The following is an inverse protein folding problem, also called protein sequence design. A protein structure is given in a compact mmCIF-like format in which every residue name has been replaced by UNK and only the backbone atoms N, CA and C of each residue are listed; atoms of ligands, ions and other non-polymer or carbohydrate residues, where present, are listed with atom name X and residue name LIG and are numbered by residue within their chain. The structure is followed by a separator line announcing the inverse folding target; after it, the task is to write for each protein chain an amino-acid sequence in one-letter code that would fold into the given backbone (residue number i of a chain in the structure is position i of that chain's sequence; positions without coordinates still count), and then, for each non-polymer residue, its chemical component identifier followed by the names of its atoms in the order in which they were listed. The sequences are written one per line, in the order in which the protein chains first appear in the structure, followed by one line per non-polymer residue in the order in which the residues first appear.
data_IF_102244928302
#
_entry.id   IF_102244928302
#
_cell.length_a   1.000
_cell.length_b   1.000
_cell.length_c   1.000
_cell.angle_alpha   90.00
_cell.angle_beta   90.00
_cell.angle_gamma   90.00
#
_symmetry.space_group_name_H-M   'P 1'
#
loop_
_entity.id
_entity.type
_entity.pdbx_description
1 polymer ?
#
# COMPACT_ATOMS: atom_id res chain seq x y z
N UNK A 1 -33.15 -32.52 -36.96
CA UNK A 1 -32.66 -30.93 -37.41
C UNK A 1 -32.34 -30.53 -36.25
N UNK A 2 -31.50 -30.31 -36.27
CA UNK A 2 -31.08 -29.64 -35.36
C UNK A 2 -30.34 -27.91 -36.11
N UNK A 3 -31.17 -26.97 -35.28
CA UNK A 3 -31.18 -25.52 -35.12
C UNK A 3 -29.59 -25.58 -34.96
N UNK A 4 -28.36 -25.34 -36.13
CA UNK A 4 -27.06 -24.86 -35.23
C UNK A 4 -26.85 -23.47 -34.23
N UNK A 5 -26.41 -23.96 -33.53
CA UNK A 5 -25.96 -22.74 -32.47
C UNK A 5 -24.88 -22.42 -33.70
N UNK A 6 -25.37 -20.55 -33.82
CA UNK A 6 -25.02 -20.07 -34.35
C UNK A 6 -23.37 -19.88 -33.98
N UNK A 7 -22.55 -19.65 -35.36
CA UNK A 7 -21.03 -20.03 -34.70
C UNK A 7 -20.77 -19.01 -34.01
N UNK A 8 -19.91 -18.66 -32.89
CA UNK A 8 -19.55 -17.96 -32.14
C UNK A 8 -18.50 -17.24 -32.99
N UNK A 9 -18.83 -15.76 -32.55
CA UNK A 9 -17.85 -14.87 -33.55
C UNK A 9 -17.09 -14.25 -32.00
N UNK A 10 -15.61 -14.49 -32.54
CA UNK A 10 -14.73 -13.96 -31.21
C UNK A 10 -15.03 -12.44 -31.83
N UNK A 11 -14.22 -11.61 -31.10
CA UNK A 11 -14.27 -10.35 -30.20
C UNK A 11 -12.72 -10.29 -31.48
N UNK A 12 -12.08 -8.50 -31.50
CA UNK A 12 -11.24 -8.30 -32.19
C UNK A 12 -9.77 -8.14 -31.38
N UNK A 13 -9.95 -8.69 -30.24
CA UNK A 13 -8.88 -8.84 -29.07
C UNK A 13 -8.05 -10.36 -29.65
N UNK A 14 -8.72 -11.56 -30.36
CA UNK A 14 -8.31 -12.89 -30.32
C UNK A 14 -6.89 -12.79 -31.72
N UNK A 15 -5.93 -13.82 -31.59
CA UNK A 15 -5.70 -15.05 -30.18
C UNK A 15 -5.21 -14.37 -28.48
N UNK A 16 -6.08 -13.98 -27.99
CA UNK A 16 -5.22 -14.09 -26.46
C UNK A 16 -5.41 -14.86 -25.50
N UNK A 17 -5.88 -16.36 -26.25
CA UNK A 17 -5.91 -17.46 -25.11
C UNK A 17 -4.73 -17.81 -24.27
N UNK A 18 -3.81 -17.23 -24.29
CA UNK A 18 -2.50 -17.19 -22.87
C UNK A 18 -1.80 -16.03 -22.69
N UNK A 19 -0.91 -15.96 -21.24
CA UNK A 19 -0.48 -14.90 -21.07
C UNK A 19 0.91 -14.35 -22.31
N UNK A 20 1.35 -14.78 -23.29
CA UNK A 20 2.17 -14.22 -24.18
C UNK A 20 1.23 -13.45 -24.98
N UNK A 21 0.37 -14.18 -25.64
CA UNK A 21 -0.76 -13.38 -26.82
C UNK A 21 -1.56 -12.40 -26.07
N UNK A 22 -1.44 -12.41 -24.76
CA UNK A 22 -2.71 -11.40 -23.71
C UNK A 22 -2.58 -9.78 -24.51
N UNK A 23 -3.76 -9.70 -25.01
CA UNK A 23 -4.16 -8.07 -25.29
C UNK A 23 -3.24 -6.84 -24.19
N UNK A 24 -3.24 -6.32 -24.55
CA UNK A 24 -2.91 -4.70 -23.62
C UNK A 24 -4.13 -3.83 -23.28
N UNK A 25 -4.52 -3.68 -22.29
CA UNK A 25 -6.12 -2.81 -21.92
C UNK A 25 -5.62 -1.31 -21.18
N UNK A 26 -6.10 -0.37 -21.32
CA UNK A 26 -5.95 0.46 -20.09
C UNK A 26 -7.04 0.50 -19.35
N UNK A 27 -6.66 1.19 -18.21
CA UNK A 27 -7.28 1.97 -17.18
C UNK A 27 -9.07 2.46 -17.83
N UNK A 28 -10.27 2.07 -17.11
CA UNK A 28 -11.44 2.19 -17.35
C UNK A 28 -12.39 1.21 -18.15
N UNK A 29 -12.93 0.93 -19.57
CA UNK A 29 -13.73 0.22 -19.54
C UNK A 29 -13.71 -0.27 -21.14
N UNK A 30 -13.69 -1.50 -21.39
CA UNK A 30 -13.94 -2.44 -22.53
C UNK A 30 -15.23 -3.00 -22.86
N UNK A 31 -15.62 -2.54 -23.90
CA UNK A 31 -17.10 -3.07 -24.32
C UNK A 31 -16.93 -4.25 -25.49
N UNK A 32 -17.94 -4.84 -25.32
CA UNK A 32 -18.19 -6.05 -26.55
C UNK A 32 -16.98 -6.86 -26.67
N UNK A 33 -16.57 -7.49 -25.68
CA UNK A 33 -15.64 -8.56 -25.81
C UNK A 33 -16.61 -9.98 -25.53
N UNK A 34 -15.55 -10.90 -26.29
CA UNK A 34 -16.86 -12.39 -26.09
C UNK A 34 -15.56 -13.49 -25.81
N UNK A 35 -16.43 -14.34 -24.86
CA UNK A 35 -15.67 -15.49 -25.04
C UNK A 35 -16.76 -16.36 -25.37
N UNK A 36 -15.41 -17.50 -26.31
CA UNK A 36 -16.20 -18.61 -27.25
C UNK A 36 -15.85 -19.95 -26.52
N UNK A 37 -16.69 -20.75 -26.79
CA UNK A 37 -16.38 -22.20 -26.09
C UNK A 37 -15.79 -22.50 -24.98
N UNK A 38 -14.41 -22.90 -25.20
CA UNK A 38 -13.36 -22.94 -23.39
C UNK A 38 -12.71 -22.36 -24.01
N UNK A 39 -12.35 -21.07 -24.59
CA UNK A 39 -11.35 -20.43 -24.44
C UNK A 39 -11.46 -19.60 -23.19
N UNK A 40 -9.90 -18.71 -23.53
CA UNK A 40 -9.71 -18.26 -22.22
C UNK A 40 -9.04 -16.61 -22.88
N UNK A 41 -9.86 -15.69 -21.98
CA UNK A 41 -8.91 -14.28 -22.86
C UNK A 41 -8.01 -13.79 -21.68
N UNK A 42 -6.85 -13.32 -21.80
CA UNK A 42 -5.94 -12.87 -21.37
C UNK A 42 -5.62 -11.47 -21.76
N UNK A 43 -5.59 -10.80 -20.64
CA UNK A 43 -5.27 -9.39 -21.01
C UNK A 43 -4.21 -8.69 -19.49
N UNK A 44 -3.55 -7.87 -20.36
CA UNK A 44 -2.94 -7.39 -19.51
C UNK A 44 -3.39 -5.61 -18.84
N UNK A 45 -3.03 -5.25 -17.86
CA UNK A 45 -2.88 -4.01 -17.62
C UNK A 45 -1.86 -3.14 -16.83
N UNK A 46 -1.23 -2.11 -17.21
CA UNK A 46 -0.29 -1.48 -16.48
C UNK A 46 -0.97 -0.87 -15.23
N UNK A 47 -0.30 -0.72 -14.11
CA UNK A 47 -0.74 -0.88 -12.82
C UNK A 47 0.32 -0.35 -12.21
N UNK A 48 0.03 1.08 -11.31
CA UNK A 48 0.87 1.95 -10.42
C UNK A 48 0.97 1.10 -9.01
N UNK A 49 2.42 0.63 -8.33
CA UNK A 49 2.83 -0.05 -7.31
C UNK A 49 1.83 1.06 -6.21
N UNK A 50 1.69 0.03 -5.19
CA UNK A 50 0.84 0.50 -4.37
C UNK A 50 -0.82 0.73 -4.45
N UNK A 51 -1.25 1.02 -5.93
CA UNK A 51 -2.81 1.08 -6.01
C UNK A 51 -3.20 0.37 -5.15
N UNK A 52 -4.72 0.55 -5.10
CA UNK A 52 -5.82 -0.13 -5.40
C UNK A 52 -6.35 -0.47 -6.60
N UNK A 53 -6.51 -1.86 -6.96
CA UNK A 53 -6.96 -2.31 -8.27
C UNK A 53 -7.84 -3.38 -7.65
N UNK A 54 -9.18 -2.77 -8.68
CA UNK A 54 -10.75 -3.47 -8.87
C UNK A 54 -10.77 -3.77 -10.65
N UNK A 55 -10.98 -5.13 -10.92
CA UNK A 55 -11.40 -5.60 -11.63
C UNK A 55 -12.87 -5.69 -11.59
N UNK A 56 -13.89 -5.74 -12.66
CA UNK A 56 -15.05 -6.40 -13.01
C UNK A 56 -14.89 -6.78 -14.14
N UNK A 57 -15.65 -8.56 -14.12
CA UNK A 57 -16.16 -8.84 -15.61
C UNK A 57 -17.63 -8.82 -15.40
N UNK A 58 -18.35 -7.76 -16.39
CA UNK A 58 -20.05 -7.71 -16.26
C UNK A 58 -20.29 -8.47 -17.30
N UNK A 59 -21.59 -9.43 -17.52
CA UNK A 59 -22.01 -10.40 -17.95
C UNK A 59 -23.36 -10.66 -17.27
N UNK A 60 -24.24 -11.41 -18.09
CA UNK A 60 -25.09 -11.84 -17.83
C UNK A 60 -25.27 -13.59 -17.62
N UNK A 61 -25.05 -13.88 -16.28
CA UNK A 61 -24.71 -15.48 -16.14
C UNK A 61 -25.99 -16.45 -16.83
N UNK A 62 -27.05 -15.95 -17.12
CA UNK A 62 -28.04 -16.58 -18.04
C UNK A 62 -27.36 -17.19 -18.98
N UNK A 63 -26.25 -16.27 -19.71
CA UNK A 63 -25.99 -16.76 -21.26
C UNK A 63 -24.98 -17.52 -21.04
N UNK A 64 -24.22 -17.70 -19.90
CA UNK A 64 -23.31 -18.68 -19.70
C UNK A 64 -21.87 -18.22 -18.70
N UNK A 65 -21.84 -19.47 -17.82
CA UNK A 65 -20.81 -19.14 -16.82
C UNK A 65 -19.25 -18.11 -17.11
N UNK A 66 -18.68 -17.38 -16.67
CA UNK A 66 -17.32 -17.00 -17.17
C UNK A 66 -17.16 -16.62 -15.47
N UNK A 67 -15.59 -16.89 -15.67
CA UNK A 67 -14.94 -16.44 -14.35
C UNK A 67 -13.52 -15.63 -14.40
N UNK A 68 -13.34 -14.89 -13.69
CA UNK A 68 -12.28 -13.89 -13.89
C UNK A 68 -11.27 -14.23 -12.36
N UNK A 69 -10.21 -14.21 -12.83
CA UNK A 69 -8.22 -14.77 -12.53
C UNK A 69 -7.60 -13.50 -12.41
N UNK A 70 -7.39 -13.07 -11.84
CA UNK A 70 -5.82 -11.86 -11.60
C UNK A 70 -4.33 -12.83 -11.12
N UNK A 71 -3.40 -12.48 -11.87
CA UNK A 71 -1.95 -12.93 -11.53
C UNK A 71 -1.16 -11.37 -11.57
N UNK A 72 -0.07 -12.31 -11.20
CA UNK A 72 1.16 -11.12 -10.82
C UNK A 72 2.19 -10.93 -12.11
N UNK A 73 2.87 -10.18 -11.98
CA UNK A 73 4.12 -9.62 -13.43
C UNK A 73 4.69 -11.04 -14.38
N UNK A 74 5.21 -12.04 -12.99
CA UNK A 74 5.63 -13.33 -13.45
C UNK A 74 4.47 -14.21 -13.92
N UNK A 75 3.54 -14.15 -13.77
CA UNK A 75 2.37 -15.16 -14.29
C UNK A 75 1.93 -16.02 -13.84
N UNK A 76 2.87 -16.61 -12.41
CA UNK A 76 2.78 -18.20 -11.50
C UNK A 76 1.66 -18.27 -10.47
N UNK A 77 1.27 -16.63 -9.99
CA UNK A 77 0.35 -16.71 -9.09
C UNK A 77 -0.41 -15.74 -8.92
N UNK A 78 -1.49 -16.44 -8.78
CA UNK A 78 -2.75 -16.12 -8.24
C UNK A 78 -3.01 -15.27 -7.58
N UNK A 79 -3.24 -13.69 -7.54
CA UNK A 79 -3.44 -12.63 -6.84
C UNK A 79 -4.91 -12.55 -6.10
N UNK A 80 -6.31 -12.94 -6.89
CA UNK A 80 -7.43 -12.90 -6.62
C UNK A 80 -8.15 -13.87 -7.96
N UNK A 81 -9.53 -14.22 -7.29
CA UNK A 81 -10.21 -14.85 -8.27
C UNK A 81 -11.24 -14.90 -7.74
N UNK A 82 -12.15 -14.84 -8.43
CA UNK A 82 -13.85 -14.66 -8.29
C UNK A 82 -14.78 -15.60 -9.48
N UNK A 83 -14.87 -16.80 -9.20
CA UNK A 83 -15.77 -17.95 -9.03
C UNK A 83 -17.12 -17.79 -8.65
N UNK A 84 -17.71 -16.97 -9.11
CA UNK A 84 -19.40 -16.77 -8.52
C UNK A 84 -20.04 -17.80 -9.68
N UNK A 85 -21.57 -17.66 -9.37
CA UNK A 85 -22.35 -18.41 -9.63
C UNK A 85 -23.91 -17.16 -10.12
N UNK A 86 -23.33 -15.70 -9.88
CA UNK A 86 -23.94 -14.67 -10.30
C UNK A 86 -23.89 -14.31 -11.22
N UNK A 87 -24.42 -13.22 -11.88
CA UNK A 87 -24.17 -11.91 -12.59
C UNK A 87 -22.90 -11.26 -12.44
N UNK A 88 -22.01 -10.74 -13.07
CA UNK A 88 -20.52 -10.04 -12.74
C UNK A 88 -19.68 -10.60 -11.93
N UNK A 89 -18.16 -10.91 -12.09
CA UNK A 89 -17.33 -11.31 -11.24
C UNK A 89 -16.75 -9.94 -11.00
N UNK A 90 -15.90 -9.66 -9.97
CA UNK A 90 -15.63 -8.85 -8.82
C UNK A 90 -14.02 -9.49 -8.66
N UNK A 91 -12.58 -8.92 -8.55
CA UNK A 91 -12.04 -9.05 -7.87
C UNK A 91 -11.20 -7.49 -7.51
N UNK A 92 -10.91 -7.60 -6.28
CA UNK A 92 -10.43 -6.60 -5.51
C UNK A 92 -8.88 -6.70 -4.89
N UNK A 93 -7.80 -6.14 -5.36
CA UNK A 93 -6.53 -5.91 -4.62
C UNK A 93 -6.66 -4.54 -4.14
N UNK A 94 -6.46 -5.02 -2.59
CA UNK A 94 -6.59 -3.44 -2.28
C UNK A 94 -4.88 -2.83 -2.40
N UNK A 95 -3.96 -3.53 -2.76
CA UNK A 95 -2.63 -2.82 -2.91
C UNK A 95 -2.28 -3.93 -3.69
N UNK A 96 -1.54 -3.73 -4.66
CA UNK A 96 -0.64 -4.12 -5.73
C UNK A 96 0.66 -4.01 -5.74
N UNK A 97 1.56 -5.19 -5.73
CA UNK A 97 2.99 -5.13 -5.48
C UNK A 97 3.42 -4.86 -6.85
N UNK A 98 2.74 -5.00 -7.81
CA UNK A 98 3.12 -5.39 -9.43
C UNK A 98 3.64 -3.97 -10.35
N UNK A 99 3.72 -3.59 -11.56
CA UNK A 99 4.07 -2.62 -12.25
C UNK A 99 3.16 -3.00 -13.32
N UNK A 100 2.48 -4.36 -13.32
CA UNK A 100 2.05 -4.56 -14.45
C UNK A 100 0.83 -5.95 -13.71
N UNK A 101 -0.49 -6.00 -14.08
CA UNK A 101 -1.24 -7.53 -13.61
C UNK A 101 -1.52 -7.77 -15.12
N UNK A 102 -1.70 -9.11 -15.26
CA UNK A 102 -2.42 -10.31 -15.85
C UNK A 102 -3.90 -10.49 -15.41
N UNK A 103 -4.70 -10.23 -16.28
CA UNK A 103 -6.53 -10.55 -16.29
C UNK A 103 -6.66 -11.57 -16.90
N UNK A 104 -7.34 -12.67 -16.72
CA UNK A 104 -7.66 -13.88 -17.13
C UNK A 104 -9.22 -14.02 -17.13
N UNK A 105 -9.92 -13.99 -17.92
CA UNK A 105 -11.23 -14.49 -18.20
C UNK A 105 -11.45 -15.99 -18.75
N UNK A 106 -12.49 -16.26 -18.30
CA UNK A 106 -12.39 -18.05 -18.36
C UNK A 106 -13.91 -18.62 -18.16
N UNK A 107 -14.15 -19.78 -19.10
CA UNK A 107 -15.60 -20.73 -18.64
C UNK A 107 -14.76 -21.89 -17.99
N UNK A 108 -15.58 -21.96 -16.47
CA UNK A 108 -15.25 -23.00 -15.69
C UNK A 108 -15.46 -24.18 -15.83
N UNK A 109 -16.71 -24.36 -16.60
CA UNK A 109 -17.28 -25.61 -16.68
C UNK A 109 -17.62 -25.81 -18.46
N UNK A 110 -17.97 -26.84 -19.01
CA UNK A 110 -18.71 -26.42 -20.58
C UNK A 110 -17.78 -25.97 -21.60
N UNK A 111 -19.11 -25.11 -22.92
CA UNK A 111 -18.76 -24.34 -23.33
C UNK A 111 -19.90 -23.06 -23.32
N UNK A 112 -19.15 -21.98 -23.32
CA UNK A 112 -20.19 -20.72 -23.19
C UNK A 112 -19.69 -20.03 -24.76
N UNK A 113 -21.04 -19.02 -25.04
CA UNK A 113 -21.10 -17.97 -25.54
C UNK A 113 -21.19 -16.84 -25.28
N UNK A 114 -20.22 -16.19 -24.38
CA UNK A 114 -20.76 -14.76 -23.25
C UNK A 114 -20.09 -13.52 -24.12
N UNK A 115 -21.35 -12.60 -23.97
CA UNK A 115 -20.60 -11.66 -24.34
C UNK A 115 -20.38 -10.72 -22.94
N UNK A 116 -19.21 -10.32 -22.95
CA UNK A 116 -18.83 -9.28 -21.49
C UNK A 116 -18.33 -8.13 -21.57
N UNK A 117 -18.39 -7.21 -20.10
CA UNK A 117 -17.34 -5.95 -20.52
C UNK A 117 -16.21 -6.21 -19.83
N UNK A 118 -15.21 -5.77 -19.51
CA UNK A 118 -14.22 -5.44 -18.05
C UNK A 118 -14.21 -3.98 -17.85
N UNK A 119 -14.56 -3.83 -15.98
CA UNK A 119 -13.98 -2.41 -15.87
C UNK A 119 -13.10 -2.80 -15.03
N UNK A 120 -12.05 -1.96 -15.23
CA UNK A 120 -10.84 -1.60 -14.51
C UNK A 120 -10.53 -1.05 -14.15
N UNK A 121 -10.25 -0.23 -12.62
CA UNK A 121 -10.59 0.56 -12.30
C UNK A 121 -9.15 0.81 -11.06
N UNK A 122 -8.60 1.89 -11.11
CA UNK A 122 -7.43 1.86 -10.70
C UNK A 122 -7.41 3.52 -9.38
N UNK A 123 -7.33 3.00 -8.17
CA UNK A 123 -7.47 3.65 -7.24
C UNK A 123 -6.04 4.09 -6.28
N UNK A 124 -5.89 5.37 -6.24
CA UNK A 124 -4.14 6.05 -5.78
C UNK A 124 -3.45 5.31 -6.86
N UNK A 125 -1.73 5.24 -6.45
CA UNK A 125 -0.96 4.86 -7.52
C UNK A 125 -0.39 5.93 -8.42
N UNK A 126 -0.28 6.98 -8.03
CA UNK A 126 0.87 7.53 -8.61
C UNK A 126 2.04 6.88 -7.76
N UNK A 127 3.42 6.60 -7.79
CA UNK A 127 4.65 6.18 -7.45
C UNK A 127 4.52 7.10 -6.05
N UNK A 128 4.49 6.66 -5.13
CA UNK A 128 4.40 7.56 -3.94
C UNK A 128 5.86 8.32 -4.02
N UNK A 129 5.25 9.57 -4.16
CA UNK A 129 6.76 10.64 -4.13
C UNK A 129 7.54 11.00 -3.29
N UNK A 130 9.07 10.06 -3.77
CA UNK A 130 10.16 10.34 -2.60
C UNK A 130 10.07 11.92 -1.86
N UNK A 131 10.11 11.94 -0.75
CA UNK A 131 9.77 13.46 -0.75
C UNK A 131 11.38 14.14 -0.37
N UNK A 132 11.20 15.40 -0.12
CA UNK A 132 12.49 16.17 -0.58
C UNK A 132 13.37 15.75 1.03
N UNK A 133 12.87 14.43 1.88
CA UNK A 133 14.05 14.16 2.85
C UNK A 133 15.00 13.39 2.57
N UNK A 134 14.77 12.44 1.36
CA UNK A 134 14.98 10.92 1.17
C UNK A 134 16.52 11.53 0.27
N UNK A 135 17.75 10.18 0.49
CA UNK A 135 16.70 8.60 1.38
C UNK A 135 17.51 9.00 2.80
N UNK A 136 16.79 8.99 3.66
CA UNK A 136 16.44 9.09 5.10
C UNK A 136 15.77 7.71 5.69
N UNK A 137 16.41 6.60 5.06
CA UNK A 137 15.53 5.13 5.96
C UNK A 137 16.33 4.24 7.05
N UNK A 138 17.57 5.03 7.60
CA UNK A 138 18.29 4.59 8.22
C UNK A 138 19.10 5.69 9.14
N UNK A 139 19.35 5.41 10.48
CA UNK A 139 19.80 6.60 11.29
C UNK A 139 21.17 7.07 10.61
N UNK A 140 22.06 6.17 9.95
CA UNK A 140 23.38 6.90 9.37
C UNK A 140 22.27 8.02 7.80
N UNK A 141 21.64 7.94 7.53
CA UNK A 141 20.74 9.11 6.44
C UNK A 141 20.09 9.86 7.13
N UNK A 142 19.87 9.71 8.26
CA UNK A 142 18.71 10.43 9.33
C UNK A 142 18.39 11.58 8.67
N UNK A 143 17.41 13.00 8.31
CA UNK A 143 17.54 13.85 8.09
C UNK A 143 17.31 14.61 9.37
N UNK A 144 18.16 15.80 9.38
CA UNK A 144 18.27 16.53 10.82
C UNK A 144 17.01 17.32 11.02
N UNK A 145 16.09 17.57 11.92
CA UNK A 145 14.88 18.32 12.11
C UNK A 145 15.34 19.26 13.33
N UNK A 146 15.16 20.54 13.12
CA UNK A 146 14.76 21.52 14.45
C UNK A 146 13.62 21.90 15.54
N UNK A 147 13.81 21.10 16.42
CA UNK A 147 13.03 21.20 17.38
C UNK A 147 11.69 22.52 17.79
N UNK A 148 10.45 22.14 17.44
CA UNK A 148 10.00 23.31 17.48
C UNK A 148 9.25 23.87 15.90
N UNK A 149 9.68 23.19 14.82
CA UNK A 149 9.57 23.27 13.60
C UNK A 149 8.87 21.96 13.07
N UNK A 150 7.18 21.91 12.67
CA UNK A 150 6.82 21.05 11.78
C UNK A 150 7.69 20.18 10.88
N UNK A 151 8.02 19.49 10.53
CA UNK A 151 8.31 19.03 8.91
C UNK A 151 7.14 18.14 8.40
N UNK A 152 7.26 17.98 7.07
CA UNK A 152 6.27 17.40 6.18
C UNK A 152 6.98 16.13 5.57
N UNK A 153 6.18 15.04 5.83
CA UNK A 153 6.82 13.91 4.55
C UNK A 153 5.92 12.90 4.39
N UNK A 154 6.12 11.95 3.39
CA UNK A 154 5.31 10.76 3.01
C UNK A 154 5.55 9.80 2.99
N UNK A 155 5.53 8.62 3.69
CA UNK A 155 6.00 6.96 4.24
C UNK A 155 5.15 6.25 2.78
N UNK A 156 6.04 6.07 1.95
CA UNK A 156 5.88 5.01 0.92
C UNK A 156 5.57 3.43 1.42
N UNK A 157 5.58 2.93 0.65
CA UNK A 157 5.45 1.33 0.61
C UNK A 157 6.67 1.11 0.77
N UNK A 158 7.08 0.24 1.89
CA UNK A 158 8.41 -0.62 2.53
C UNK A 158 9.37 0.77 2.71
N UNK A 159 8.90 2.13 2.89
CA UNK A 159 9.76 3.43 3.59
C UNK A 159 9.99 3.44 4.87
N UNK A 160 10.79 3.66 5.29
CA UNK A 160 11.22 4.21 6.49
C UNK A 160 11.60 5.58 6.84
N UNK A 161 10.76 6.46 7.45
CA UNK A 161 11.11 8.07 7.51
C UNK A 161 12.68 8.35 8.76
N UNK A 162 13.46 8.52 8.52
CA UNK A 162 14.46 9.07 10.05
C UNK A 162 14.75 10.08 10.13
N UNK A 163 14.04 10.58 11.37
CA UNK A 163 14.55 12.51 11.43
C UNK A 163 15.85 11.99 12.91
N UNK A 164 16.56 12.69 13.13
CA UNK A 164 17.35 13.17 14.09
C UNK A 164 17.59 14.76 14.34
N UNK A 165 17.44 14.34 15.80
CA UNK A 165 17.52 15.88 16.56
C UNK A 165 18.47 15.56 18.02
N UNK A 166 18.88 16.80 18.60
CA UNK A 166 20.04 16.41 19.55
C UNK A 166 19.08 17.29 20.41
N UNK A 167 19.20 16.06 21.89
CA UNK A 167 18.51 16.47 23.07
C UNK A 167 19.65 15.80 24.36
N UNK A 168 19.35 16.57 25.46
CA UNK A 168 20.21 16.76 26.61
C UNK A 168 19.72 15.96 27.37
N UNK A 169 19.93 14.78 28.29
CA UNK A 169 19.50 13.88 29.53
C UNK A 169 19.17 14.98 30.28
N UNK A 170 17.50 13.97 30.72
CA UNK A 170 16.93 14.72 31.61
C UNK A 170 16.10 15.76 31.01
N UNK A 171 16.05 16.17 29.42
CA UNK A 171 15.27 17.15 28.99
C UNK A 171 13.98 16.17 28.62
N UNK A 172 12.99 16.86 28.75
CA UNK A 172 11.70 15.70 27.89
C UNK A 172 11.54 16.09 26.68
N UNK A 173 10.92 15.47 25.85
CA UNK A 173 10.86 15.14 24.73
C UNK A 173 9.76 14.70 24.05
N UNK A 174 9.11 15.22 23.17
CA UNK A 174 8.02 15.30 22.84
C UNK A 174 8.02 14.91 21.31
N UNK A 175 7.72 13.92 20.64
CA UNK A 175 7.88 13.79 19.22
C UNK A 175 5.91 13.28 18.98
N UNK A 176 5.55 14.61 17.64
CA UNK A 176 4.27 13.77 17.40
C UNK A 176 3.88 13.97 15.80
N UNK A 177 3.39 13.11 15.48
CA UNK A 177 2.88 12.74 13.91
C UNK A 177 1.48 12.97 13.62
N UNK A 178 1.24 13.80 12.68
CA UNK A 178 -0.24 13.77 12.51
C UNK A 178 -0.52 13.80 11.09
N UNK A 179 -1.42 12.57 10.46
CA UNK A 179 -2.02 12.20 9.53
C UNK A 179 -3.00 12.10 9.39
N UNK A 180 -3.86 11.14 8.32
CA UNK A 180 -5.36 10.54 8.16
C UNK A 180 -4.80 9.58 8.20
N UNK A 181 -5.33 8.87 9.36
CA UNK A 181 -5.23 7.27 9.41
C UNK A 181 -6.41 6.57 8.69
N UNK A 182 -7.47 6.93 8.03
CA UNK A 182 -7.87 6.39 7.02
C UNK A 182 -7.71 6.55 5.73
N UNK A 183 -6.69 6.94 5.73
CA UNK A 183 -5.60 6.69 4.13
C UNK A 183 -4.52 5.81 4.63
N UNK A 184 -4.41 5.74 5.52
CA UNK A 184 -3.02 4.58 5.89
C UNK A 184 -2.74 4.96 7.47
N UNK A 185 -2.21 3.47 7.86
CA UNK A 185 -1.96 3.65 9.28
C UNK A 185 -0.21 4.12 9.52
N UNK A 186 0.33 4.56 10.35
CA UNK A 186 1.75 5.14 10.81
C UNK A 186 1.97 5.18 12.14
N UNK A 187 3.00 4.25 12.36
CA UNK A 187 3.63 3.66 13.39
C UNK A 187 5.09 4.52 13.82
N UNK A 188 5.11 5.43 15.18
CA UNK A 188 6.26 5.78 15.51
C UNK A 188 6.90 5.36 16.10
N UNK A 189 8.43 5.15 15.90
CA UNK A 189 9.75 5.14 17.19
C UNK A 189 10.57 5.96 17.56
N UNK A 190 11.08 6.16 18.84
CA UNK A 190 11.82 6.79 19.47
C UNK A 190 12.97 6.36 19.31
N UNK A 191 14.39 6.13 19.20
CA UNK A 191 15.25 5.73 19.81
C UNK A 191 16.38 6.70 20.26
N UNK A 192 16.82 5.97 20.97
CA UNK A 192 18.24 6.64 21.44
C UNK A 192 19.51 7.06 20.56
N UNK A 193 20.18 7.40 21.12
CA UNK A 193 21.68 8.13 20.15
C UNK A 193 22.40 6.56 19.88
N UNK A 194 22.37 5.58 20.86
CA UNK A 194 22.67 4.32 20.34
C UNK A 194 22.25 3.00 19.67
N UNK A 195 20.68 4.05 19.11
CA UNK A 195 19.69 2.70 18.20
C UNK A 195 19.13 1.86 19.24
N UNK A 196 18.90 1.99 19.93
CA UNK A 196 17.92 1.02 21.15
C UNK A 196 16.55 1.96 20.89
N UNK A 197 15.52 1.26 20.95
CA UNK A 197 13.97 1.58 21.12
C UNK A 197 14.18 2.40 22.43
N UNK A 198 13.31 3.30 22.70
CA UNK A 198 13.19 4.28 24.28
C UNK A 198 11.30 4.34 23.80
N UNK A 199 10.75 4.21 22.98
CA UNK A 199 9.38 3.66 23.11
C UNK A 199 9.07 3.98 21.63
N UNK A 200 7.62 3.63 21.92
CA UNK A 200 6.99 3.79 20.05
C UNK A 200 5.33 4.00 20.73
N UNK A 201 4.75 4.30 19.49
CA UNK A 201 3.23 4.44 19.62
C UNK A 201 2.93 3.50 18.23
N UNK A 202 1.73 2.93 18.55
CA UNK A 202 1.26 2.37 17.52
C UNK A 202 -0.42 2.22 17.41
N UNK A 203 -0.87 3.49 17.41
CA UNK A 203 -2.18 3.47 17.50
C UNK A 203 -3.19 3.51 16.28
N UNK A 204 -4.18 3.74 15.94
CA UNK A 204 -5.12 3.75 14.95
C UNK A 204 -5.99 4.98 15.13
N UNK A 205 -5.36 5.92 15.99
CA UNK A 205 -5.69 7.57 15.70
C UNK A 205 -5.26 7.99 14.65
N UNK A 206 -5.70 9.44 14.09
CA UNK A 206 -5.26 10.45 13.11
C UNK A 206 -4.07 11.19 13.74
N UNK A 207 -3.11 10.37 14.69
CA UNK A 207 -1.76 10.61 15.25
C UNK A 207 -1.13 9.68 15.82
N UNK A 208 -0.19 9.79 15.75
CA UNK A 208 1.17 8.62 16.89
C UNK A 208 2.06 10.29 17.96
N UNK A 209 2.02 9.40 19.15
CA UNK A 209 2.43 10.75 19.77
C UNK A 209 3.53 10.12 21.19
N UNK A 210 4.98 10.32 21.02
CA UNK A 210 5.50 9.71 22.11
C UNK A 210 6.20 11.30 23.02
N UNK A 211 6.20 10.99 24.32
CA UNK A 211 6.63 11.88 25.10
C UNK A 211 7.19 11.02 26.66
N UNK A 212 8.32 11.38 26.41
CA UNK A 212 9.33 11.15 27.56
C UNK A 212 10.70 11.77 27.99
N UNK A 213 11.26 11.44 28.94
CA UNK A 213 12.54 12.72 29.11
C UNK A 213 13.69 11.20 28.47
N UNK A 214 14.94 12.39 27.98
CA UNK A 214 16.16 11.74 27.48
C UNK A 214 17.15 11.13 28.33
N UNK A 215 16.98 9.75 28.35
CA UNK A 215 18.10 8.91 29.41
C UNK A 215 19.80 9.14 28.92
N UNK A 216 19.83 9.79 27.81
CA UNK A 216 21.10 10.30 27.55
C UNK A 216 21.71 11.56 26.77
N UNK A 217 22.71 12.16 26.56
CA UNK A 217 22.66 13.52 25.82
C UNK A 217 23.14 12.62 24.49
N UNK A 218 22.74 13.51 23.43
CA UNK A 218 23.38 12.80 22.27
C UNK A 218 22.13 13.00 21.18
N UNK A 219 22.54 12.74 20.02
CA UNK A 219 21.21 12.60 18.44
C UNK A 219 20.30 11.48 18.58
N UNK A 220 19.16 11.77 18.89
CA UNK A 220 18.16 11.22 19.10
C UNK A 220 17.42 10.97 17.59
N UNK A 221 16.70 9.99 17.49
CA UNK A 221 16.13 9.52 16.10
C UNK A 221 14.37 9.25 16.34
N UNK A 222 13.58 9.97 15.46
CA UNK A 222 12.01 9.58 15.23
C UNK A 222 12.14 8.62 13.69
N UNK A 223 11.57 7.86 13.98
CA UNK A 223 11.16 7.03 12.74
C UNK A 223 9.89 6.51 12.68
N UNK A 224 9.38 6.93 11.65
CA UNK A 224 7.87 6.61 10.84
C UNK A 224 7.85 5.25 9.94
N UNK A 225 6.88 4.44 9.57
CA UNK A 225 6.70 3.52 8.81
C UNK A 225 5.29 3.29 8.87
N UNK A 226 4.81 3.00 7.90
CA UNK A 226 3.40 2.53 7.77
C UNK A 226 3.55 1.23 7.92
N UNK A 227 2.46 1.22 9.07
CA UNK A 227 1.77 -0.56 9.29
C UNK A 227 0.79 -1.67 8.44
N UNK A 228 1.91 -2.61 8.29
CA UNK A 228 1.49 -3.94 7.10
C UNK A 228 2.02 -3.11 5.75
N UNK A 229 2.55 -1.89 5.35
CA UNK A 229 2.93 -1.38 4.20
C UNK A 229 1.98 -0.49 4.11
N UNK A 230 1.59 0.21 4.88
CA UNK A 230 0.63 1.43 4.66
C UNK A 230 1.37 2.63 3.94
N UNK A 231 0.08 3.25 3.54
CA UNK A 231 1.14 4.62 2.56
C UNK A 231 0.24 6.04 3.22
N UNK A 232 0.98 7.06 3.69
CA UNK A 232 0.15 7.82 4.22
C UNK A 232 1.44 9.41 4.40
N UNK A 233 0.76 10.67 3.72
CA UNK A 233 1.49 11.68 4.32
C UNK A 233 0.71 12.48 5.65
N UNK A 234 2.20 12.69 6.29
CA UNK A 234 2.02 13.31 7.20
C UNK A 234 2.70 14.59 7.94
N UNK A 235 3.14 14.93 8.85
CA UNK A 235 3.40 16.02 9.58
C UNK A 235 4.11 15.91 10.55
N UNK A 236 5.39 15.76 11.10
CA UNK A 236 6.04 15.27 12.20
C UNK A 236 6.42 16.84 13.08
N UNK A 237 6.70 16.48 14.60
CA UNK A 237 6.63 17.96 15.33
C UNK A 237 8.09 16.97 16.78
N UNK A 238 8.46 17.46 16.42
CA UNK A 238 9.64 17.29 17.91
C UNK A 238 9.86 18.38 18.89
N UNK A 239 9.14 18.68 19.90
CA UNK A 239 9.61 19.49 20.91
C UNK A 239 9.98 18.70 21.68
N UNK A 240 10.78 20.07 22.51
CA UNK A 240 11.78 19.84 23.52
C UNK A 240 11.66 20.62 24.71
N UNK A 241 11.51 20.34 25.89
CA UNK A 241 11.23 20.86 26.80
C UNK A 241 12.50 20.93 28.13
N UNK A 242 11.76 21.73 28.84
CA UNK A 242 13.44 22.34 29.89
C UNK A 242 14.07 21.11 30.46
N UNK A 243 15.32 20.91 30.59
CA UNK A 243 16.17 19.90 31.36
C UNK A 243 15.65 20.00 33.21
N UNK A 244 15.09 18.80 33.11
CA UNK A 244 14.53 18.62 34.84
C UNK A 244 15.50 19.38 35.43
N UNK A 245 15.48 19.53 37.07
CA UNK A 245 16.40 19.79 38.09
C UNK A 245 17.02 19.00 38.24
N UNK A 246 18.21 18.44 38.09
CA UNK A 246 18.99 17.48 38.32
C UNK A 246 18.79 17.57 40.03
N UNK A 247 18.80 16.71 40.47
CA UNK A 247 18.66 16.19 41.83
C UNK A 247 20.05 15.82 42.37
N UNK A 248 21.11 16.95 42.32
CA UNK A 248 22.12 16.90 43.12
C UNK A 248 22.27 16.66 44.87
N UNK A 249 21.69 15.39 44.99
CA UNK A 249 22.19 15.00 46.24
C UNK A 249 23.03 16.14 46.93
N UNK A 250 22.39 17.23 48.16
CA UNK A 250 23.63 17.61 48.71
C UNK A 250 24.32 16.71 49.86
N UNK A 251 25.55 17.48 50.23
CA UNK A 251 26.38 17.06 50.69
C UNK A 251 25.86 16.18 52.41
N UNK A 252 24.75 16.50 52.48
CA UNK A 252 24.38 16.30 53.96
C UNK A 252 23.07 14.95 53.73
N UNK A 253 23.34 14.59 52.90
CA UNK A 253 22.76 12.93 52.99
C UNK A 253 23.79 11.73 53.75
N UNK A 254 23.51 10.93 54.74
CA UNK A 254 21.86 10.68 54.87
C UNK A 254 21.72 11.05 56.28
N UNK A 255 20.40 11.65 55.84
CA UNK A 255 19.43 12.29 57.16
C UNK A 255 18.24 10.78 57.39
N UNK A 256 18.73 9.75 57.26
CA UNK A 256 17.91 8.92 58.40
C UNK A 256 17.81 8.11 59.30
#
# INVERSE_FOLDING_TARGET
EGEGAGECVEDGFEENDDQATAAALAVGSTDGLRICGRDRDWFSVPVAVGSRLTVRALFAHAQGDIDLALFGEDGGETLGASTSSDDDEEVVLARVAESRIWIMVYVPAGVANVGYSLSIEVEGGGGCPEDPGEPNESRAAATPVSPGTPVTGNICPEDVDTYSFQATRDQSITVRAEFDNAAGDLDLYLLAPDGRVLDYSEGAEDFEEISLRATTTGLHYAQLYGYDGDQNDYSLLVTLGEVGPSCTSDRLEPND
#
